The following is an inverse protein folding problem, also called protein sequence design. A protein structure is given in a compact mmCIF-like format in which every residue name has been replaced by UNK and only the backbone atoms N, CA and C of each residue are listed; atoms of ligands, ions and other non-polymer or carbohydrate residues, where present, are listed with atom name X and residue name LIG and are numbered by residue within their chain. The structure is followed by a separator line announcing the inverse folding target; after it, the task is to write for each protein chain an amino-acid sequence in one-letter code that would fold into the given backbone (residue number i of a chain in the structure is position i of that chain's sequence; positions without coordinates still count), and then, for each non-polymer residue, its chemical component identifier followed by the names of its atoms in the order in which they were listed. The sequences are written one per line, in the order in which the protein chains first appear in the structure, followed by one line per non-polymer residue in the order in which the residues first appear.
data_IF_625771136427
#
_entry.id   IF_625771136427
#
_cell.length_a   1.000
_cell.length_b   1.000
_cell.length_c   1.000
_cell.angle_alpha   90.00
_cell.angle_beta   90.00
_cell.angle_gamma   90.00
#
_symmetry.space_group_name_H-M   'P 1'
#
loop_
_entity.id
_entity.type
_entity.pdbx_description
1 polymer ?
#
# COMPACT_ATOMS: atom_id res chain seq x y z
N UNK A 1 -35.85 -33.42 -8.56
CA UNK A 1 -35.22 -32.35 -9.50
C UNK A 1 -35.28 -31.38 -8.31
N UNK A 2 -33.82 -31.23 -8.22
CA UNK A 2 -33.93 -29.97 -6.90
C UNK A 2 -33.82 -28.48 -7.50
N UNK A 3 -34.78 -27.80 -7.51
CA UNK A 3 -34.62 -26.34 -7.37
C UNK A 3 -33.91 -25.53 -6.38
N UNK A 4 -32.94 -25.49 -7.24
CA UNK A 4 -31.41 -24.71 -6.90
C UNK A 4 -32.25 -23.24 -6.64
N UNK A 5 -32.55 -22.54 -5.21
CA UNK A 5 -32.58 -21.26 -5.19
C UNK A 5 -31.40 -20.33 -5.46
N UNK A 6 -31.76 -19.39 -6.84
CA UNK A 6 -30.41 -18.65 -6.83
C UNK A 6 -29.93 -17.89 -5.74
N UNK A 7 -28.89 -17.88 -4.92
CA UNK A 7 -28.77 -17.39 -3.92
C UNK A 7 -28.22 -15.71 -4.35
N UNK A 8 -29.00 -14.92 -4.17
CA UNK A 8 -28.83 -13.62 -4.23
C UNK A 8 -28.16 -13.02 -4.05
N UNK A 9 -27.72 -12.34 -5.55
CA UNK A 9 -25.92 -11.77 -6.01
C UNK A 9 -26.00 -10.50 -5.04
N UNK A 10 -26.41 -10.00 -3.91
CA UNK A 10 -26.25 -8.68 -2.95
C UNK A 10 -25.28 -9.52 -1.98
N UNK A 11 -24.86 -10.15 -1.49
CA UNK A 11 -24.10 -10.84 -0.28
C UNK A 11 -22.69 -10.65 -0.98
N UNK A 12 -22.25 -10.72 -1.84
CA UNK A 12 -20.94 -10.16 -2.45
C UNK A 12 -20.37 -8.95 -2.38
N UNK A 13 -21.42 -7.83 -2.10
CA UNK A 13 -20.72 -6.56 -2.72
C UNK A 13 -20.67 -5.93 -0.91
N UNK A 14 -20.83 -6.72 -0.18
CA UNK A 14 -20.47 -5.95 1.52
C UNK A 14 -19.06 -6.62 1.32
N UNK A 15 -18.24 -5.50 1.82
CA UNK A 15 -16.89 -6.38 2.73
C UNK A 15 -17.16 -6.47 4.32
N UNK A 16 -16.80 -7.89 4.44
CA UNK A 16 -17.06 -8.31 5.55
C UNK A 16 -15.81 -7.49 6.77
N UNK A 17 -16.67 -7.42 8.04
CA UNK A 17 -15.97 -6.28 8.65
C UNK A 17 -14.74 -6.56 9.43
N UNK A 18 -14.14 -7.79 9.32
CA UNK A 18 -12.96 -8.68 9.39
C UNK A 18 -12.04 -8.34 8.25
N UNK A 19 -11.98 -8.00 7.48
CA UNK A 19 -11.43 -7.34 6.10
C UNK A 19 -11.15 -5.80 6.66
N UNK A 20 -12.13 -5.09 6.69
CA UNK A 20 -11.61 -3.60 7.18
C UNK A 20 -10.99 -3.55 8.37
N UNK A 21 -11.01 -4.19 9.67
CA UNK A 21 -9.97 -4.50 10.57
C UNK A 21 -8.74 -4.47 10.18
N UNK A 22 -8.44 -5.70 9.66
CA UNK A 22 -7.06 -5.99 9.20
C UNK A 22 -6.67 -4.79 8.38
N UNK A 23 -7.56 -4.30 7.41
CA UNK A 23 -6.65 -3.25 6.40
C UNK A 23 -6.41 -2.06 7.54
N UNK A 24 -7.27 -1.60 8.33
CA UNK A 24 -7.14 -0.40 9.21
C UNK A 24 -5.97 -0.82 10.18
N UNK A 25 -5.76 -2.32 10.65
CA UNK A 25 -4.60 -2.06 11.49
C UNK A 25 -3.49 -2.18 10.80
N UNK A 26 -3.24 -2.54 9.37
CA UNK A 26 -2.57 -2.63 8.25
C UNK A 26 -1.99 -0.89 8.52
N UNK A 27 -3.01 -0.18 8.07
CA UNK A 27 -3.31 1.61 7.97
C UNK A 27 -2.94 2.25 9.17
N UNK A 28 -2.73 1.85 10.61
CA UNK A 28 -2.30 2.46 12.07
C UNK A 28 -0.85 2.80 11.98
N UNK A 29 -0.14 2.10 11.86
CA UNK A 29 1.67 2.44 11.50
C UNK A 29 1.64 3.88 10.60
N UNK A 30 1.16 3.98 9.59
CA UNK A 30 1.42 4.94 8.60
C UNK A 30 1.22 6.30 9.30
N UNK A 31 -0.17 7.40 9.92
CA UNK A 31 -0.75 8.00 10.65
C UNK A 31 0.34 8.41 12.09
N UNK A 32 0.38 6.97 12.83
CA UNK A 32 1.34 7.36 14.15
C UNK A 32 2.54 7.77 13.94
N UNK A 33 3.42 7.22 12.88
CA UNK A 33 4.63 7.01 12.58
C UNK A 33 4.67 8.67 11.78
N UNK A 34 3.72 9.15 10.87
CA UNK A 34 3.87 10.63 10.36
C UNK A 34 3.65 11.50 11.78
N UNK A 35 3.14 11.46 12.38
CA UNK A 35 2.57 12.22 13.74
C UNK A 35 4.17 12.37 14.58
N UNK A 36 4.57 11.17 14.94
CA UNK A 36 5.94 11.27 15.82
C UNK A 36 6.87 11.79 15.06
N UNK A 37 7.10 11.45 13.20
CA UNK A 37 8.07 12.19 12.51
C UNK A 37 7.70 13.64 12.64
N UNK A 38 6.20 14.35 12.44
CA UNK A 38 6.60 15.39 12.04
C UNK A 38 6.70 16.71 13.69
N UNK A 39 6.03 15.91 14.55
CA UNK A 39 6.06 16.53 15.85
C UNK A 39 6.60 16.15 17.07
N UNK A 40 7.52 14.95 17.11
CA UNK A 40 8.01 14.43 17.57
C UNK A 40 9.43 15.09 17.94
N UNK A 41 10.16 14.32 19.08
CA UNK A 41 11.72 15.44 19.50
C UNK A 41 12.56 14.40 18.31
N UNK A 42 13.90 15.17 18.17
CA UNK A 42 14.74 14.10 17.07
C UNK A 42 15.11 13.08 17.36
N UNK A 43 15.12 12.33 18.72
CA UNK A 43 15.03 11.07 19.27
C UNK A 43 13.99 10.09 18.70
N UNK A 44 12.79 10.63 18.73
CA UNK A 44 12.04 9.90 18.18
C UNK A 44 11.58 10.25 16.99
N UNK A 45 11.85 11.37 16.06
CA UNK A 45 11.26 11.56 14.70
C UNK A 45 12.21 10.41 13.41
N UNK A 46 13.78 10.10 14.22
CA UNK A 46 14.32 9.45 12.75
C UNK A 46 13.86 7.77 13.04
N UNK A 47 13.82 7.46 13.96
CA UNK A 47 13.31 5.80 14.30
C UNK A 47 11.68 5.89 13.52
N UNK A 48 10.81 6.99 13.57
CA UNK A 48 9.52 7.11 13.10
C UNK A 48 9.72 6.95 11.60
N UNK A 49 10.34 8.05 10.97
CA UNK A 49 10.52 8.04 9.53
C UNK A 49 11.22 6.63 9.43
N UNK A 50 11.71 6.06 10.25
CA UNK A 50 12.69 4.01 9.45
C UNK A 50 11.44 3.08 9.52
N UNK A 51 10.49 3.85 10.27
CA UNK A 51 9.33 2.53 10.92
C UNK A 51 8.33 2.84 9.71
N UNK A 52 8.02 3.81 9.30
CA UNK A 52 7.31 4.28 8.07
C UNK A 52 7.71 4.05 6.84
N UNK A 53 8.99 4.19 6.02
CA UNK A 53 9.26 3.41 4.89
C UNK A 53 9.36 2.21 5.02
N UNK A 54 10.01 1.44 6.16
CA UNK A 54 10.21 -0.08 6.38
C UNK A 54 8.78 -0.56 5.88
N UNK A 55 7.56 0.29 6.40
CA UNK A 55 6.32 -0.43 6.87
C UNK A 55 5.59 0.02 5.51
N UNK A 56 5.52 1.17 4.50
CA UNK A 56 5.85 1.13 3.23
C UNK A 56 5.84 0.42 2.53
N UNK A 57 7.42 -0.23 2.57
CA UNK A 57 7.94 -1.67 1.98
C UNK A 57 6.81 -3.03 2.09
N UNK A 58 6.19 -2.73 3.67
CA UNK A 58 5.74 -4.09 3.50
C UNK A 58 4.64 -4.05 2.82
N UNK A 59 3.76 -2.90 3.33
CA UNK A 59 2.44 -2.86 2.33
C UNK A 59 2.40 -3.23 1.11
N UNK A 60 3.60 -2.37 0.20
CA UNK A 60 3.83 -2.50 -0.81
C UNK A 60 4.01 -4.00 -1.34
N UNK A 61 4.71 -4.93 -0.81
CA UNK A 61 5.07 -6.41 -0.83
C UNK A 61 3.62 -7.25 -0.88
N UNK A 62 3.19 -6.65 0.07
CA UNK A 62 1.70 -7.34 0.16
C UNK A 62 0.63 -7.28 -0.55
N UNK A 63 0.55 -5.49 -1.12
CA UNK A 63 -0.61 -5.54 -1.92
C UNK A 63 0.15 -5.97 -3.49
N UNK A 64 1.63 -6.54 -3.57
CA UNK A 64 1.99 -7.12 -5.28
C UNK A 64 1.80 -8.28 -4.75
N UNK A 65 1.58 -9.50 -3.93
CA UNK A 65 1.78 -10.40 -3.51
C UNK A 65 0.07 -10.50 -3.74
N UNK A 66 -0.87 -10.16 -3.31
CA UNK A 66 -2.48 -10.33 -3.57
C UNK A 66 -2.67 -10.16 -4.82
N UNK A 67 -1.69 -9.27 -5.67
CA UNK A 67 -2.18 -9.34 -7.05
C UNK A 67 -1.20 -10.54 -7.77
N UNK A 68 -0.34 -11.22 -7.44
CA UNK A 68 0.37 -12.72 -7.42
C UNK A 68 -0.98 -13.52 -7.39
N UNK A 69 -1.36 -13.37 -6.36
CA UNK A 69 -2.20 -14.32 -5.67
C UNK A 69 -3.34 -14.76 -6.51
N UNK A 70 -4.04 -13.74 -6.81
CA UNK A 70 -5.29 -13.22 -8.01
C UNK A 70 -5.24 -13.74 -9.61
N UNK A 71 -3.69 -13.29 -9.65
CA UNK A 71 -3.33 -14.20 -11.27
C UNK A 71 -3.04 -15.24 -11.50
N UNK A 72 -2.15 -15.82 -10.20
CA UNK A 72 -1.64 -17.38 -10.38
C UNK A 72 -3.27 -18.06 -10.17
N UNK A 73 -4.17 -17.99 -9.46
CA UNK A 73 -5.04 -18.84 -8.71
C UNK A 73 -6.21 -18.92 -10.36
N UNK A 74 -6.04 -18.23 -11.97
CA UNK A 74 -6.61 -18.02 -13.03
C UNK A 74 -6.04 -19.29 -13.79
N UNK A 75 -7.41 -19.93 -14.51
CA UNK A 75 -7.26 -21.43 -15.56
C UNK A 75 -5.99 -20.96 -16.61
N UNK A 76 -5.47 -19.71 -17.07
CA UNK A 76 -4.64 -19.42 -17.83
C UNK A 76 -4.08 -17.85 -17.15
N UNK A 77 -3.09 -18.41 -15.90
CA UNK A 77 -2.07 -17.18 -15.73
C UNK A 77 -1.22 -15.74 -17.01
N UNK A 78 -1.44 -14.59 -16.80
CA UNK A 78 -0.58 -13.86 -17.52
C UNK A 78 0.42 -13.41 -17.34
N UNK A 79 1.94 -13.81 -17.96
CA UNK A 79 2.85 -13.72 -17.30
C UNK A 79 3.31 -11.93 -17.21
N UNK A 80 2.70 -11.01 -17.78
CA UNK A 80 2.52 -9.80 -18.10
C UNK A 80 2.83 -9.20 -16.72
N UNK A 81 1.15 -9.57 -15.85
CA UNK A 81 0.28 -9.65 -14.75
C UNK A 81 1.34 -9.69 -13.70
N UNK A 82 1.54 -11.24 -13.33
CA UNK A 82 2.65 -11.71 -12.99
C UNK A 82 3.78 -10.87 -12.79
N UNK A 83 4.51 -10.82 -13.74
CA UNK A 83 5.72 -9.34 -13.55
C UNK A 83 5.32 -8.43 -12.79
N UNK A 84 4.07 -7.61 -13.61
CA UNK A 84 3.88 -6.47 -12.67
C UNK A 84 3.48 -6.64 -11.62
N UNK A 85 2.87 -7.73 -11.01
CA UNK A 85 2.81 -7.37 -9.07
C UNK A 85 4.57 -7.93 -8.34
N UNK A 86 5.70 -8.30 -9.14
CA UNK A 86 6.54 -8.17 -8.49
C UNK A 86 7.75 -7.15 -8.58
N UNK A 87 7.03 -6.19 -9.58
CA UNK A 87 7.48 -4.98 -9.62
C UNK A 87 7.50 -3.72 -8.15
N UNK A 88 6.23 -4.03 -7.77
CA UNK A 88 6.23 -3.98 -6.48
C UNK A 88 6.87 -3.93 -5.05
N UNK A 89 6.93 -5.17 -4.94
CA UNK A 89 7.99 -5.58 -3.84
C UNK A 89 9.87 -4.89 -4.01
N UNK A 90 9.31 -4.86 -5.18
CA UNK A 90 11.11 -4.39 -5.92
C UNK A 90 11.52 -3.29 -6.01
N UNK A 91 10.40 -2.53 -6.24
CA UNK A 91 10.76 -0.64 -6.40
C UNK A 91 10.55 -0.52 -4.56
N UNK A 92 9.93 -1.07 -3.80
CA UNK A 92 9.88 -0.74 -2.43
C UNK A 92 11.72 -1.29 -1.56
N UNK A 93 11.94 -2.70 -1.90
CA UNK A 93 13.24 -2.72 -1.49
C UNK A 93 13.99 -1.91 -2.41
N UNK A 94 14.08 -1.54 -3.44
CA UNK A 94 15.06 -0.63 -3.95
C UNK A 94 15.16 0.69 -3.02
N UNK A 95 14.09 1.40 -2.87
CA UNK A 95 13.71 2.29 -2.26
C UNK A 95 14.55 2.84 -1.07
N UNK A 96 14.33 1.31 -0.31
CA UNK A 96 14.72 0.96 1.00
C UNK A 96 16.53 1.30 1.26
N UNK A 97 16.93 0.13 0.35
CA UNK A 97 18.33 0.88 0.02
C UNK A 97 18.48 1.73 -0.52
N UNK A 98 18.06 2.46 -1.01
CA UNK A 98 18.59 4.06 -1.49
C UNK A 98 18.51 4.84 -0.17
N UNK A 99 18.07 4.43 0.82
CA UNK A 99 17.87 5.20 1.86
C UNK A 99 19.02 6.56 2.39
N UNK A 100 20.41 5.12 2.10
CA UNK A 100 21.86 5.63 2.48
C UNK A 100 22.12 6.89 1.66
N UNK A 101 21.61 6.72 0.18
CA UNK A 101 22.42 7.94 -0.31
C UNK A 101 21.47 8.95 -1.29
N UNK A 102 19.93 8.75 -0.80
CA UNK A 102 19.23 9.54 -1.28
C UNK A 102 18.92 10.50 -0.32
N UNK A 103 18.41 11.62 -0.51
CA UNK A 103 17.70 12.54 0.74
C UNK A 103 16.40 11.71 1.14
N UNK A 104 16.07 11.79 2.43
CA UNK A 104 14.61 11.25 2.84
C UNK A 104 13.25 12.05 1.86
N UNK A 105 13.37 13.04 1.39
CA UNK A 105 12.37 13.10 0.48
C UNK A 105 12.05 13.07 -0.66
N UNK A 106 13.24 12.09 -1.61
CA UNK A 106 12.84 11.42 -2.63
C UNK A 106 12.57 10.32 -2.09
N UNK A 107 12.87 9.86 -1.01
CA UNK A 107 12.71 8.62 -0.68
C UNK A 107 11.14 8.35 -0.28
N UNK A 108 10.65 9.38 0.47
CA UNK A 108 9.27 9.26 1.01
C UNK A 108 8.75 9.26 -0.42
N UNK A 109 8.94 10.64 -1.42
CA UNK A 109 8.20 10.62 -2.86
C UNK A 109 8.31 9.88 -3.99
N UNK A 110 9.14 8.86 -3.18
CA UNK A 110 9.30 7.61 -4.29
C UNK A 110 8.47 6.54 -4.15
N UNK A 111 8.24 6.82 -2.53
CA UNK A 111 7.39 5.49 -1.59
C UNK A 111 5.54 5.86 -2.10
N UNK A 112 5.64 7.48 -1.99
CA UNK A 112 4.06 7.48 -2.36
C UNK A 112 3.88 7.43 -3.95
N UNK A 113 4.84 7.60 -5.27
CA UNK A 113 4.59 7.30 -6.62
C UNK A 113 4.28 5.81 -5.97
N UNK A 114 5.71 5.00 -5.74
CA UNK A 114 4.74 3.42 -5.77
C UNK A 114 3.65 3.29 -5.24
N UNK A 115 3.10 3.65 -4.56
CA UNK A 115 1.65 3.29 -3.89
C UNK A 115 0.92 3.89 -5.11
N UNK A 116 1.10 5.09 -6.07
CA UNK A 116 -0.49 5.50 -6.53
C UNK A 116 -0.22 4.49 -7.91
N UNK A 117 1.26 4.23 -8.21
CA UNK A 117 1.35 3.30 -9.32
C UNK A 117 0.15 1.88 -8.97
N UNK A 118 0.62 1.22 -8.12
CA UNK A 118 0.10 -0.02 -7.54
C UNK A 118 -0.96 0.69 -7.24
N UNK A 119 -1.82 1.74 -6.76
CA UNK A 119 -3.05 1.75 -6.82
C UNK A 119 -3.79 1.64 -8.09
N UNK A 120 -3.29 2.05 -9.48
CA UNK A 120 -3.69 2.67 -10.60
C UNK A 120 -3.64 1.11 -11.34
N UNK A 121 -2.63 0.13 -11.29
CA UNK A 121 -2.76 -1.35 -11.72
C UNK A 121 -4.47 -1.83 -10.71
N UNK A 122 -4.50 -1.68 -9.71
CA UNK A 122 -5.53 -2.52 -8.95
C UNK A 122 -7.18 -1.87 -9.61
N UNK A 123 -7.27 -0.73 -10.37
CA UNK A 123 -7.97 -0.12 -10.42
C UNK A 123 -8.57 -0.53 -12.27
N UNK A 124 -7.34 -0.81 -12.77
CA UNK A 124 -6.86 -1.52 -14.23
C UNK A 124 -7.34 -2.70 -14.73
N UNK A 125 -7.42 -3.15 -13.47
CA UNK A 125 -7.63 -4.88 -13.44
C UNK A 125 -9.35 -5.36 -13.71
N UNK A 126 -9.57 -5.54 -14.78
CA UNK A 126 -11.22 -5.77 -14.95
C UNK A 126 -11.61 -6.87 -14.19
N UNK A 127 -11.15 -8.03 -13.44
CA UNK A 127 -11.23 -9.49 -13.42
C UNK A 127 -11.07 -9.35 -11.71
N UNK A 128 -11.05 -8.37 -10.43
CA UNK A 128 -10.89 -8.06 -9.64
C UNK A 128 -11.91 -8.33 -8.94
N UNK A 129 -12.06 -9.06 -7.53
CA UNK A 129 -13.48 -9.07 -7.10
C UNK A 129 -13.63 -7.37 -6.43
N UNK A 130 -14.83 -6.75 -6.24
CA UNK A 130 -15.25 -5.50 -6.38
C UNK A 130 -15.14 -4.96 -5.31
N UNK A 131 -14.76 -5.74 -4.23
CA UNK A 131 -14.26 -5.97 -2.81
C UNK A 131 -12.24 -5.19 -2.65
N UNK A 132 -11.68 -5.58 -3.15
CA UNK A 132 -10.35 -5.23 -3.26
C UNK A 132 -10.35 -4.01 -3.74
N UNK A 133 -10.61 -3.51 -4.73
CA UNK A 133 -9.81 -2.31 -4.94
C UNK A 133 -10.76 -1.09 -4.27
N UNK A 134 -11.21 -1.18 -3.59
CA UNK A 134 -11.91 -0.01 -2.26
C UNK A 134 -10.99 -0.35 -1.12
N UNK A 135 -10.49 -1.41 -0.52
CA UNK A 135 -9.87 -1.57 0.11
C UNK A 135 -8.23 -1.08 0.05
N UNK A 136 -7.68 -1.43 -1.71
CA UNK A 136 -6.68 -0.81 -1.85
C UNK A 136 -6.37 0.54 -2.16
N UNK A 137 -7.95 1.38 -2.57
CA UNK A 137 -7.68 2.69 -1.96
C UNK A 137 -7.96 2.97 -0.76
N UNK A 138 -8.81 2.90 -0.10
CA UNK A 138 -8.34 3.36 1.65
C UNK A 138 -7.14 3.36 1.55
N UNK A 139 -6.39 1.98 1.87
CA UNK A 139 -4.53 1.94 2.42
C UNK A 139 -3.84 2.81 1.63
N UNK A 140 -4.10 3.08 0.24
CA UNK A 140 -3.22 3.79 -0.69
C UNK A 140 -3.44 5.24 -0.13
N UNK A 141 -5.02 5.57 0.17
CA UNK A 141 -4.88 6.53 0.63
C UNK A 141 -4.53 6.97 1.77
N UNK A 142 -4.41 6.54 2.71
CA UNK A 142 -4.40 6.77 4.00
C UNK A 142 -2.55 6.62 4.02
N UNK A 143 -2.16 5.73 3.39
CA UNK A 143 -0.68 6.03 3.31
C UNK A 143 0.14 7.06 2.57
N UNK A 144 -0.36 7.38 1.61
CA UNK A 144 -0.07 8.84 0.64
C UNK A 144 -0.16 10.05 1.62
N UNK A 145 -1.39 9.87 2.07
CA UNK A 145 -2.00 11.00 2.98
C UNK A 145 -0.33 11.20 4.03
N UNK A 146 -0.47 9.83 4.88
CA UNK A 146 0.54 10.29 6.06
C UNK A 146 1.95 10.50 5.84
N UNK A 147 2.14 9.54 4.18
CA UNK A 147 3.71 10.00 3.72
C UNK A 147 3.99 11.76 2.88
N UNK A 148 3.13 12.02 2.41
CA UNK A 148 2.89 13.61 2.09
C UNK A 148 3.15 14.48 3.30
N UNK A 149 2.79 14.23 4.95
CA UNK A 149 3.06 15.15 6.00
C UNK A 149 4.68 14.60 6.67
N UNK A 150 5.36 13.63 6.11
CA UNK A 150 5.99 13.12 6.03
C UNK A 150 7.19 13.75 4.92
N UNK A 151 6.59 13.86 3.62
CA UNK A 151 7.61 15.04 3.06
C UNK A 151 7.40 16.14 3.08
N UNK A 152 6.36 16.66 3.64
CA UNK A 152 6.95 18.01 3.95
C UNK A 152 7.66 18.70 5.25
N UNK A 153 7.42 17.57 6.16
CA UNK A 153 8.79 17.85 7.09
C UNK A 153 9.97 17.46 6.84
N UNK A 154 10.39 16.25 5.84
CA UNK A 154 11.31 16.13 5.25
C UNK A 154 12.17 17.75 4.80
N UNK A 155 11.28 18.04 3.84
CA UNK A 155 11.84 19.73 2.73
C UNK A 155 11.66 20.49 3.56
N UNK A 156 10.95 20.92 4.47
CA UNK A 156 11.52 21.34 6.04
C UNK A 156 12.79 21.39 6.93
N UNK A 157 12.95 20.40 7.17
CA UNK A 157 14.06 20.00 7.85
C UNK A 157 15.65 19.73 6.56
N UNK A 158 15.84 19.68 5.48
CA UNK A 158 16.76 19.84 4.44
C UNK A 158 17.11 20.99 4.07
N UNK A 159 16.68 21.69 4.76
CA UNK A 159 16.72 23.49 4.38
C UNK A 159 17.23 23.93 5.60
N UNK A 160 17.32 23.48 6.48
CA UNK A 160 18.35 23.66 7.62
C UNK A 160 19.86 23.41 7.81
#
# INVERSE_FOLDING_TARGET
MVTETPEPAARYDSIPPALWAIALCALAPFPIAAVAYGWGSPDVARPALSIVLTWSGCVLAFLGGVRWGLESGRPSPRAQRLLISVLSPVVAWTLLLSRHRLPDAWVIGGCIGAFLVQWLFDHQAPDVPARYPRLSTALTAGACISLAICLDQAMKTGHA
#
